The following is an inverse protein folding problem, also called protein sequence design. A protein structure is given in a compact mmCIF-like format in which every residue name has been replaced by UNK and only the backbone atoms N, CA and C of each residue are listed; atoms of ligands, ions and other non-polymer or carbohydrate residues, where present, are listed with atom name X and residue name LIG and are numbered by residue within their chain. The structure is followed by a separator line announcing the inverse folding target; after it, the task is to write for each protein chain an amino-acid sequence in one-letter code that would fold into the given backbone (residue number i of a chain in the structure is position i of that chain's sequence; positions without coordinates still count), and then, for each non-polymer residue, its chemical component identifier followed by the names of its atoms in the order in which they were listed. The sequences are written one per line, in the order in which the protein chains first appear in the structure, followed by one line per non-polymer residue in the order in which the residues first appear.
data_IF_040757578060
#
_entry.id   IF_040757578060
#
_cell.length_a   1.000
_cell.length_b   1.000
_cell.length_c   1.000
_cell.angle_alpha   90.00
_cell.angle_beta   90.00
_cell.angle_gamma   90.00
#
_symmetry.space_group_name_H-M   'P 1'
#
loop_
_entity.id
_entity.type
_entity.pdbx_description
1 polymer ?
#
# COMPACT_ATOMS: atom_id res chain seq x y z
N UNK A 1 -6.95 -9.09 -19.46
CA UNK A 1 -6.61 -8.03 -19.11
C UNK A 1 -5.23 -8.40 -18.09
N UNK A 2 -4.33 -8.55 -17.59
CA UNK A 2 -3.53 -8.39 -17.12
C UNK A 2 -2.64 -7.01 -16.25
N UNK A 3 -2.83 -6.78 -14.50
CA UNK A 3 -2.29 -5.93 -13.93
C UNK A 3 -2.16 -5.98 -12.23
N UNK A 4 -1.60 -5.22 -12.31
CA UNK A 4 -1.93 -5.11 -10.26
C UNK A 4 -2.40 -3.48 -10.05
N UNK A 5 -2.98 -3.92 -9.37
CA UNK A 5 -3.78 -3.45 -8.42
C UNK A 5 -3.05 -2.68 -6.71
N UNK A 6 -2.82 -1.77 -6.73
CA UNK A 6 -1.54 -1.36 -5.46
C UNK A 6 -2.20 0.02 -4.76
N UNK A 7 -2.21 -0.19 -3.14
CA UNK A 7 -2.79 0.99 -2.45
C UNK A 7 -1.42 0.68 -1.54
N UNK A 8 -1.44 2.28 -0.97
CA UNK A 8 -0.75 2.74 -0.43
C UNK A 8 -1.65 3.34 1.11
N UNK A 9 -0.86 2.98 2.25
CA UNK A 9 -1.51 3.95 3.42
C UNK A 9 -0.70 4.66 3.43
N UNK A 10 -0.54 5.94 4.01
CA UNK A 10 0.64 7.48 4.33
C UNK A 10 0.40 7.74 5.94
N UNK A 11 1.40 7.85 6.62
CA UNK A 11 1.89 8.08 7.76
C UNK A 11 1.43 9.70 8.09
N UNK A 12 1.15 10.44 6.84
CA UNK A 12 1.09 11.83 6.81
C UNK A 12 0.74 11.90 5.37
N UNK A 13 0.67 13.46 5.40
CA UNK A 13 0.79 14.36 3.91
C UNK A 13 1.79 13.96 3.36
N UNK A 14 3.05 13.71 3.63
CA UNK A 14 3.99 13.91 2.39
C UNK A 14 4.16 12.09 2.05
N UNK A 15 4.81 12.26 0.69
CA UNK A 15 4.46 11.68 -0.41
C UNK A 15 5.64 9.86 0.32
N UNK A 16 6.55 10.51 1.03
CA UNK A 16 7.41 9.71 1.27
C UNK A 16 7.27 8.57 2.24
N UNK A 17 5.87 8.93 3.53
CA UNK A 17 5.36 8.66 4.32
C UNK A 17 4.85 7.47 3.97
N UNK A 18 4.58 6.13 3.35
CA UNK A 18 4.16 4.83 3.64
C UNK A 18 4.36 4.14 4.40
N UNK A 19 3.08 3.80 4.96
CA UNK A 19 3.03 3.18 6.36
C UNK A 19 2.49 1.60 5.93
N UNK A 20 1.97 1.10 4.96
CA UNK A 20 1.31 -0.06 4.54
C UNK A 20 1.54 0.12 2.89
N UNK A 21 1.42 -1.32 2.59
CA UNK A 21 1.41 -1.48 0.98
C UNK A 21 0.47 -2.87 1.11
N UNK A 22 -0.90 -2.08 0.03
CA UNK A 22 -1.55 -4.20 -0.32
C UNK A 22 -1.06 -3.58 -1.79
N UNK A 23 -0.72 -4.98 -2.39
CA UNK A 23 -0.48 -5.57 -3.77
C UNK A 23 -1.71 -6.63 -4.39
N UNK A 24 -2.60 -6.68 -5.29
CA UNK A 24 -3.10 -7.80 -5.80
C UNK A 24 -3.05 -7.80 -7.45
N UNK A 25 -2.40 -8.67 -7.57
CA UNK A 25 -2.12 -9.42 -9.08
C UNK A 25 -3.40 -10.11 -9.59
N UNK A 26 -3.64 -9.42 -10.97
CA UNK A 26 -4.86 -9.95 -11.96
C UNK A 26 -4.79 -10.72 -13.14
N UNK A 27 -4.50 -12.09 -13.14
CA UNK A 27 -4.30 -12.46 -14.74
C UNK A 27 -5.33 -12.78 -15.42
N UNK A 28 -5.62 -12.94 -16.81
CA UNK A 28 -6.98 -13.29 -17.36
C UNK A 28 -7.98 -13.36 -16.26
N UNK A 29 -8.40 -11.58 -16.05
CA UNK A 29 -9.20 -11.50 -15.09
C UNK A 29 -9.73 -12.29 -13.71
N UNK A 30 -8.63 -12.91 -13.44
CA UNK A 30 -8.42 -13.77 -12.15
C UNK A 30 -7.23 -12.99 -11.11
N UNK A 31 -7.66 -13.07 -9.69
CA UNK A 31 -6.67 -12.81 -9.01
C UNK A 31 -6.31 -14.07 -8.59
N UNK A 32 -4.28 -14.02 -9.00
CA UNK A 32 -3.60 -15.27 -8.90
C UNK A 32 -2.61 -14.84 -7.65
N UNK A 33 -2.53 -13.79 -7.10
CA UNK A 33 -1.62 -13.35 -5.46
C UNK A 33 -1.82 -11.92 -5.21
N UNK A 34 -1.58 -12.10 -3.78
CA UNK A 34 -2.10 -11.12 -3.12
C UNK A 34 -1.08 -10.60 -1.93
N UNK A 35 -0.67 -9.63 -2.03
CA UNK A 35 0.84 -9.14 -1.19
C UNK A 35 0.40 -8.39 0.15
N UNK A 36 0.94 -8.11 1.07
CA UNK A 36 0.61 -6.93 1.90
C UNK A 36 2.11 -6.94 2.90
N UNK A 37 2.22 -5.66 3.51
CA UNK A 37 3.29 -5.38 4.31
C UNK A 37 3.28 -4.38 4.85
N UNK A 38 3.44 -3.99 6.23
CA UNK A 38 3.73 -3.10 6.98
C UNK A 38 5.44 -2.43 6.40
N UNK A 39 5.20 -0.74 6.38
CA UNK A 39 6.69 -0.61 6.03
C UNK A 39 6.65 0.88 7.33
N UNK A 40 7.92 0.53 8.53
CA UNK A 40 8.31 1.54 9.05
C UNK A 40 8.86 2.68 8.87
N UNK A 41 7.52 3.83 8.79
CA UNK A 41 7.79 5.39 8.22
C UNK A 41 9.04 6.04 8.94
N UNK A 42 9.52 6.87 8.09
CA UNK A 42 10.79 7.36 8.99
C UNK A 42 10.36 8.77 8.67
N UNK A 43 8.70 8.93 8.99
CA UNK A 43 8.93 9.96 9.55
C UNK A 43 7.15 10.13 10.76
N UNK A 44 7.06 11.19 11.34
CA UNK A 44 5.92 10.96 12.56
C UNK A 44 4.76 10.73 11.85
N UNK A 45 3.55 10.16 12.40
CA UNK A 45 2.35 9.78 12.33
C UNK A 45 1.76 11.23 12.51
N UNK A 46 1.05 11.64 11.56
CA UNK A 46 -0.23 12.95 11.46
C UNK A 46 -1.03 12.10 12.41
N UNK A 47 -1.97 13.00 13.39
CA UNK A 47 -2.85 12.58 14.80
C UNK A 47 -3.95 11.44 14.25
N UNK A 48 -4.22 12.21 13.21
CA UNK A 48 -5.21 11.33 12.16
C UNK A 48 -5.19 10.31 11.73
N UNK A 49 -3.97 10.09 11.54
CA UNK A 49 -3.84 8.64 10.85
C UNK A 49 -2.74 7.94 11.50
N UNK A 50 -3.09 7.77 12.92
CA UNK A 50 -2.80 6.98 14.13
C UNK A 50 -4.11 6.29 14.35
#
# INVERSE_FOLDING_TARGET
MNFVAMDFETANHQPYSACSLALVMVKNSQIVDEFYTLIQPETPFFWRNV
#
